data_IF_676264629822
#
_entry.id   IF_676264629822
#
_cell.length_a   1.000
_cell.length_b   1.000
_cell.length_c   1.000
_cell.angle_alpha   90.00
_cell.angle_beta   90.00
_cell.angle_gamma   90.00
#
_symmetry.space_group_name_H-M   'P 1'
#
loop_
_entity.id
_entity.type
_entity.pdbx_description
1 polymer ?
#
# COMPACT_ATOMS: atom_id res chain seq x y z
N UNK A 1 -16.46 -3.27 -9.36
CA UNK A 1 -15.87 -1.75 -9.71
C UNK A 1 -14.59 -1.59 -10.39
N UNK A 2 -13.98 -1.86 -11.26
CA UNK A 2 -12.22 -1.59 -11.48
C UNK A 2 -11.96 -0.38 -10.97
N UNK A 3 -11.01 0.12 -10.27
CA UNK A 3 -10.05 0.82 -9.99
C UNK A 3 -9.96 1.82 -11.06
N UNK A 4 -10.25 2.86 -11.59
CA UNK A 4 -9.93 3.99 -12.50
C UNK A 4 -9.11 4.63 -12.51
N UNK A 5 -7.79 3.86 -12.39
CA UNK A 5 -6.48 4.66 -11.64
C UNK A 5 -5.48 3.66 -12.21
N UNK A 6 -5.08 4.27 -13.14
CA UNK A 6 -3.32 3.69 -13.71
C UNK A 6 -2.46 3.39 -12.66
N UNK A 7 -2.38 2.14 -12.35
CA UNK A 7 -1.19 1.77 -11.65
C UNK A 7 -0.07 2.66 -11.82
N UNK A 8 0.38 2.83 -13.12
CA UNK A 8 1.76 3.37 -13.49
C UNK A 8 1.71 4.72 -12.91
N UNK A 9 0.88 5.58 -12.13
CA UNK A 9 0.66 7.48 -11.74
C UNK A 9 0.57 6.00 -10.10
N UNK A 10 0.44 5.51 -9.62
CA UNK A 10 0.53 5.07 -8.16
C UNK A 10 1.71 4.77 -8.00
N UNK A 11 2.34 3.68 -8.74
CA UNK A 11 3.59 3.40 -8.36
C UNK A 11 4.91 4.28 -8.66
N UNK A 12 4.33 4.99 -9.32
CA UNK A 12 5.41 6.66 -9.44
C UNK A 12 4.99 7.13 -8.35
N UNK A 13 4.18 7.69 -8.35
CA UNK A 13 4.29 8.94 -6.85
C UNK A 13 4.35 7.79 -5.57
N UNK A 14 4.22 6.75 -5.24
CA UNK A 14 5.13 6.11 -4.03
C UNK A 14 6.40 5.74 -4.52
N UNK A 15 6.97 5.48 -5.22
CA UNK A 15 8.51 4.62 -5.42
C UNK A 15 9.27 5.59 -6.50
N UNK A 16 8.82 6.73 -7.44
CA UNK A 16 9.97 7.48 -8.01
C UNK A 16 9.57 9.26 -7.29
N UNK A 17 11.19 9.51 -6.94
CA UNK A 17 11.02 11.11 -5.69
C UNK A 17 11.07 12.26 -6.86
N UNK A 18 10.88 11.41 -8.31
CA UNK A 18 11.11 12.72 -9.53
C UNK A 18 9.50 13.09 -9.80
N UNK A 19 8.48 12.30 -9.12
CA UNK A 19 6.83 13.08 -9.42
C UNK A 19 6.48 13.31 -8.64
N UNK A 20 6.80 14.55 -8.29
CA UNK A 20 5.77 15.79 -7.19
C UNK A 20 4.61 16.25 -7.35
N UNK A 21 4.19 16.14 -8.84
CA UNK A 21 2.90 16.09 -9.69
C UNK A 21 2.22 15.04 -10.00
N UNK A 22 1.48 14.48 -8.85
CA UNK A 22 0.89 13.04 -8.70
C UNK A 22 -0.83 13.77 -8.94
N UNK A 23 -1.25 13.27 -9.95
CA UNK A 23 -2.56 13.68 -10.27
C UNK A 23 -3.59 13.23 -8.95
N UNK A 24 -3.10 12.62 -8.10
CA UNK A 24 -3.80 12.28 -7.23
C UNK A 24 -3.33 12.55 -5.56
N UNK A 25 -4.07 12.85 -4.56
CA UNK A 25 -3.58 13.53 -3.20
C UNK A 25 -3.54 12.08 -2.48
N UNK A 26 -2.21 11.38 -2.51
CA UNK A 26 -1.62 10.76 -1.40
C UNK A 26 -1.22 10.80 -0.30
N UNK A 27 -2.20 10.53 0.80
CA UNK A 27 -1.83 11.14 2.23
C UNK A 27 -0.88 9.40 2.91
N UNK A 28 0.28 9.80 3.18
CA UNK A 28 1.14 9.22 4.19
C UNK A 28 0.19 8.98 5.66
N UNK A 29 0.08 7.94 5.57
CA UNK A 29 -0.56 7.91 7.03
C UNK A 29 0.64 7.27 8.24
N UNK A 30 1.17 6.72 7.27
CA UNK A 30 2.45 5.98 7.93
C UNK A 30 3.43 5.79 7.73
N UNK A 31 5.02 6.37 7.62
CA UNK A 31 6.43 6.00 7.12
C UNK A 31 7.15 5.47 8.18
N UNK A 32 7.57 4.25 8.12
CA UNK A 32 8.82 4.02 8.81
C UNK A 32 9.71 2.72 7.87
N UNK A 33 10.46 3.27 8.02
CA UNK A 33 12.17 2.43 6.83
C UNK A 33 11.34 1.78 6.41
N UNK A 34 10.16 1.23 6.22
CA UNK A 34 10.12 0.07 4.78
C UNK A 34 8.24 -0.66 4.97
N UNK A 35 7.50 -0.11 6.23
CA UNK A 35 6.34 -0.44 5.69
C UNK A 35 5.67 1.10 5.31
N UNK A 36 4.94 1.51 4.48
CA UNK A 36 4.21 2.50 3.73
C UNK A 36 2.67 2.55 3.82
N UNK A 37 2.20 2.89 4.50
CA UNK A 37 0.85 2.53 4.61
C UNK A 37 0.25 4.03 3.95
N UNK A 38 -0.45 4.04 3.42
CA UNK A 38 -1.41 5.44 2.38
C UNK A 38 -2.58 5.15 2.04
N UNK A 39 -3.37 6.54 2.30
CA UNK A 39 -4.80 7.08 1.84
C UNK A 39 -4.67 7.27 0.48
N UNK A 40 -5.44 6.86 -0.02
CA UNK A 40 -5.81 6.98 -1.68
C UNK A 40 -7.10 7.79 -1.94
N UNK A 41 -7.37 8.53 -2.07
CA UNK A 41 -8.59 8.89 -2.27
C UNK A 41 -8.72 9.10 -4.04
N UNK A 42 -9.77 8.66 -4.57
CA UNK A 42 -10.13 8.88 -6.07
C UNK A 42 -11.69 8.89 -6.37
N UNK A 43 -12.13 9.67 -7.34
CA UNK A 43 -13.35 10.37 -7.15
C UNK A 43 -14.46 10.20 -5.63
N UNK A 44 -15.21 9.30 -5.90
CA UNK A 44 -16.07 8.88 -4.57
C UNK A 44 -15.61 7.37 -3.64
N UNK A 45 -14.15 6.95 -4.30
CA UNK A 45 -13.65 5.68 -3.53
C UNK A 45 -12.67 6.13 -2.69
N UNK A 46 -12.40 5.18 -1.59
CA UNK A 46 -11.07 5.52 -0.43
C UNK A 46 -10.52 4.68 -0.68
N UNK A 47 -8.96 4.33 -0.91
CA UNK A 47 -8.23 3.39 -0.41
C UNK A 47 -7.31 3.34 0.36
N UNK A 48 -7.06 2.05 1.29
CA UNK A 48 -5.95 2.24 1.96
C UNK A 48 -5.11 1.16 0.82
N UNK A 49 -3.44 1.57 0.70
CA UNK A 49 -2.35 0.95 0.10
C UNK A 49 -1.13 0.88 1.13
N UNK A 50 -0.89 -0.46 1.03
CA UNK A 50 0.07 -0.87 2.12
C UNK A 50 1.78 -1.25 1.08
N UNK A 51 2.50 -1.09 0.74
CA UNK A 51 3.93 -1.16 0.83
C UNK A 51 4.39 -2.90 1.10
N UNK A 52 3.94 -3.80 0.40
CA UNK A 52 4.08 -5.47 0.74
C UNK A 52 5.92 -5.55 0.29
N UNK A 53 6.22 -4.77 -0.55
CA UNK A 53 7.85 -5.07 -0.81
C UNK A 53 8.22 -4.30 -1.74
N UNK A 54 9.37 -3.73 -1.42
CA UNK A 54 10.29 -2.67 -1.94
C UNK A 54 11.65 -2.94 -2.01
N UNK A 55 12.16 -3.75 -3.12
CA UNK A 55 13.72 -3.91 -3.18
C UNK A 55 14.36 -3.80 -4.30
N UNK A 56 15.53 -3.95 -4.23
CA UNK A 56 16.50 -3.98 -5.94
C UNK A 56 17.00 -5.60 -5.96
N UNK A 57 17.46 -5.87 -6.99
CA UNK A 57 18.14 -7.12 -6.98
C UNK A 57 18.91 -6.89 -8.50
N UNK A 58 19.90 -7.55 -8.25
CA UNK A 58 21.05 -6.99 -8.92
C UNK A 58 20.88 -8.84 -9.78
N UNK A 59 21.51 -8.44 -11.33
CA UNK A 59 21.62 -9.37 -11.92
C UNK A 59 22.27 -9.72 -13.26
N UNK A 60 23.16 -10.20 -13.18
CA UNK A 60 24.61 -9.42 -14.44
C UNK A 60 24.38 -8.23 -14.85
N UNK A 61 25.14 -7.05 -13.95
CA UNK A 61 25.23 -6.23 -14.29
C UNK A 61 23.91 -4.49 -14.25
N UNK A 62 22.98 -5.37 -14.16
CA UNK A 62 21.10 -4.69 -14.19
C UNK A 62 20.63 -5.00 -12.81
N UNK A 63 20.31 -3.47 -12.41
CA UNK A 63 19.34 -3.56 -10.90
C UNK A 63 18.04 -3.50 -11.83
N UNK A 64 17.36 -4.33 -10.86
CA UNK A 64 15.95 -4.66 -10.98
C UNK A 64 15.31 -4.46 -9.61
N UNK A 65 14.44 -3.36 -9.96
CA UNK A 65 13.51 -2.79 -8.82
C UNK A 65 12.02 -4.00 -8.52
N UNK A 66 11.71 -4.44 -7.34
CA UNK A 66 10.83 -5.38 -7.03
C UNK A 66 9.63 -4.84 -6.13
N UNK A 67 8.64 -4.51 -6.47
CA UNK A 67 7.51 -3.33 -5.88
C UNK A 67 6.22 -3.95 -5.39
N UNK A 68 5.74 -4.17 -4.70
CA UNK A 68 4.45 -4.82 -4.64
C UNK A 68 3.76 -3.90 -3.66
N UNK A 69 2.14 -3.56 -3.87
CA UNK A 69 1.23 -2.98 -3.19
C UNK A 69 -0.01 -3.47 -2.97
N UNK A 70 -0.44 -3.38 -1.63
CA UNK A 70 -1.42 -3.94 -1.80
C UNK A 70 -2.96 -3.07 -1.60
N UNK A 71 -3.63 -3.10 -2.12
CA UNK A 71 -5.00 -1.99 -1.94
C UNK A 71 -5.79 -2.71 -1.38
N UNK A 72 -6.48 -2.09 -0.15
CA UNK A 72 -7.93 -2.31 0.24
C UNK A 72 -8.87 -1.16 0.21
N UNK A 73 -10.26 -1.59 0.35
CA UNK A 73 -11.48 -0.37 -0.28
C UNK A 73 -11.13 -0.03 1.16
N UNK A 74 -11.47 1.21 1.37
CA UNK A 74 -11.85 1.52 3.03
C UNK A 74 -12.89 2.74 2.95
N UNK A 75 -13.40 3.17 4.43
CA UNK A 75 -14.19 4.41 4.51
C UNK A 75 -13.55 5.20 5.43
N UNK A 76 -14.29 6.47 5.61
CA UNK A 76 -13.75 7.57 6.69
C UNK A 76 -13.75 6.83 7.97
N UNK A 77 -15.03 6.01 8.46
CA UNK A 77 -14.88 5.34 9.94
C UNK A 77 -13.57 4.26 9.75
N UNK A 78 -13.11 3.63 8.65
CA UNK A 78 -12.19 2.30 8.91
C UNK A 78 -10.39 3.31 9.00
N UNK A 79 -10.70 4.69 8.42
CA UNK A 79 -9.44 5.37 7.88
C UNK A 79 -9.35 6.26 9.85
N UNK A 80 -10.44 6.55 9.87
CA UNK A 80 -10.25 7.33 11.14
C UNK A 80 -9.63 6.40 12.12
N UNK A 81 -10.53 5.57 12.63
CA UNK A 81 -9.85 4.06 13.63
C UNK A 81 -8.46 3.98 13.61
N UNK A 82 -8.24 3.69 11.81
CA UNK A 82 -7.13 2.95 12.16
C UNK A 82 -6.27 4.23 12.24
N UNK A 83 -5.87 5.61 12.14
CA UNK A 83 -5.25 6.55 12.51
C UNK A 83 -5.38 6.98 14.04
N UNK A 84 -6.67 7.19 14.66
CA UNK A 84 -6.54 6.90 16.12
C UNK A 84 -5.89 5.56 16.82
N UNK A 85 -5.42 4.58 16.07
CA UNK A 85 -4.92 3.19 16.80
C UNK A 85 -5.94 2.49 17.15
N UNK A 86 -7.11 2.77 17.11
CA UNK A 86 -8.79 2.24 17.57
C UNK A 86 -8.69 0.60 17.40
N UNK A 87 -8.25 0.70 16.02
CA UNK A 87 -8.31 -0.82 14.89
C UNK A 87 -6.50 -0.98 14.87
N UNK A 88 -6.31 -2.35 14.33
CA UNK A 88 -5.17 -2.79 13.75
C UNK A 88 -4.95 -2.95 12.35
N UNK A 89 -3.71 -2.63 12.11
CA UNK A 89 -3.39 -2.26 10.22
C UNK A 89 -4.52 -3.51 9.36
N UNK A 90 -3.90 -4.55 10.61
CA UNK A 90 -4.56 -5.92 10.05
C UNK A 90 -6.21 -5.89 9.63
N UNK A 91 -6.96 -5.61 10.24
CA UNK A 91 -7.73 -5.25 10.58
C UNK A 91 -8.52 -4.27 9.87
N UNK A 92 -7.93 -2.95 9.28
CA UNK A 92 -7.77 -2.33 8.54
C UNK A 92 -8.07 -2.39 7.07
N UNK A 93 -7.53 -3.16 6.82
CA UNK A 93 -6.86 -3.71 5.44
C UNK A 93 -8.04 -5.07 4.97
N UNK A 94 -8.26 -5.64 5.98
CA UNK A 94 -9.36 -7.28 5.78
C UNK A 94 -10.90 -6.65 6.49
N UNK A 95 -11.25 -6.05 6.32
CA UNK A 95 -12.35 -4.80 6.51
C UNK A 95 -13.44 -5.51 5.14
N UNK A 96 -12.15 -5.17 3.79
CA UNK A 96 -12.63 -4.99 2.52
C UNK A 96 -13.26 -6.78 2.09
N UNK A 97 -14.32 -6.46 1.35
CA UNK A 97 -14.51 -7.87 0.40
C UNK A 97 -13.62 -7.77 -0.90
N UNK A 98 -13.03 -6.81 -1.16
CA UNK A 98 -12.36 -7.21 -2.35
C UNK A 98 -10.55 -6.11 -1.83
N UNK A 99 -9.75 -6.85 -1.85
CA UNK A 99 -7.87 -6.68 -1.72
C UNK A 99 -7.54 -7.32 -2.87
N UNK A 100 -6.88 -6.22 -3.46
CA UNK A 100 -5.91 -6.39 -4.50
C UNK A 100 -4.43 -6.33 -4.37
N UNK A 101 -4.02 -7.27 -5.66
CA UNK A 101 -2.25 -7.18 -5.18
C UNK A 101 -1.93 -6.70 -6.60
N UNK A 102 -0.99 -6.00 -6.61
CA UNK A 102 -0.14 -5.18 -7.95
C UNK A 102 1.38 -5.39 -7.58
N UNK A 103 1.91 -5.84 -8.90
CA UNK A 103 3.39 -5.90 -8.73
C UNK A 103 3.74 -5.30 -9.69
N UNK A 104 5.17 -4.06 -9.56
CA UNK A 104 6.41 -4.21 -10.53
C UNK A 104 7.55 -4.50 -10.30
N UNK A 105 7.69 -5.03 -11.61
CA UNK A 105 8.94 -5.24 -11.77
C UNK A 105 9.98 -4.37 -12.82
N UNK A 106 11.04 -3.82 -12.24
CA UNK A 106 11.51 -2.81 -13.36
C UNK A 106 10.48 -2.01 -13.75
N UNK A 107 10.85 -2.02 -15.20
CA UNK A 107 9.49 -0.77 -15.60
C UNK A 107 7.77 -1.71 -15.41
N UNK A 108 8.09 -2.68 -15.69
CA UNK A 108 7.30 -3.20 -15.87
C UNK A 108 5.92 -3.54 -14.67
N UNK A 109 4.76 -3.75 -14.69
CA UNK A 109 3.52 -3.47 -14.00
C UNK A 109 2.52 -4.52 -14.22
N UNK A 110 2.54 -5.70 -13.53
CA UNK A 110 1.67 -6.83 -13.67
C UNK A 110 0.01 -6.52 -13.37
N UNK A 111 -0.97 -7.09 -14.13
CA UNK A 111 -2.66 -6.91 -13.50
C UNK A 111 -2.96 -7.19 -12.38
N UNK A 112 -3.50 -6.22 -11.86
CA UNK A 112 -4.44 -6.65 -10.24
C UNK A 112 -4.56 -8.19 -10.35
N UNK A 113 -3.93 -8.48 -9.06
CA UNK A 113 -4.48 -10.12 -8.51
C UNK A 113 -5.61 -9.83 -7.34
N UNK A 114 -6.77 -10.44 -6.78
CA UNK A 114 -7.71 -10.38 -6.00
C UNK A 114 -6.78 -11.46 -4.99
N UNK A 115 -6.49 -10.80 -3.61
CA UNK A 115 -5.55 -11.93 -2.94
C UNK A 115 -7.50 -12.66 -2.30
N UNK A 116 -6.92 -13.83 -2.26
CA UNK A 116 -7.87 -14.99 -2.05
C UNK A 116 -7.43 -15.74 -1.08
N UNK A 117 -6.28 -15.57 -0.16
CA UNK A 117 -5.57 -15.73 1.09
C UNK A 117 -4.74 -14.56 1.64
N UNK A 118 -4.86 -14.56 2.41
CA UNK A 118 -3.77 -13.47 3.36
C UNK A 118 -2.85 -14.32 4.18
N UNK A 119 -2.54 -15.71 3.80
CA UNK A 119 -1.26 -16.33 4.24
C UNK A 119 -0.26 -16.23 2.74
N UNK A 120 -0.56 -15.50 1.65
CA UNK A 120 -0.23 -14.98 0.50
C UNK A 120 1.05 -14.43 0.77
N UNK A 121 0.67 -13.73 1.55
CA UNK A 121 1.62 -12.12 2.01
C UNK A 121 1.36 -12.14 3.90
N UNK A 122 1.29 -13.24 4.42
CA UNK A 122 1.33 -13.10 5.67
C UNK A 122 3.08 -12.83 6.29
N UNK A 123 3.90 -13.01 5.47
CA UNK A 123 5.57 -12.67 5.91
C UNK A 123 5.60 -11.51 5.90
N UNK A 124 4.44 -10.59 5.27
CA UNK A 124 5.10 -9.38 4.33
C UNK A 124 4.25 -8.60 5.07
N UNK A 125 3.21 -8.77 5.90
CA UNK A 125 2.33 -8.02 5.74
C UNK A 125 1.72 -7.70 7.74
N UNK A 126 1.69 -6.75 8.27
CA UNK A 126 1.61 -6.58 9.88
C UNK A 126 0.86 -7.90 10.51
N UNK A 127 0.98 -8.52 11.91
CA UNK A 127 0.32 -9.44 12.96
C UNK A 127 -0.81 -8.69 12.93
N UNK A 128 -1.64 -9.60 13.50
CA UNK A 128 -3.26 -9.04 14.00
C UNK A 128 -3.10 -8.13 14.45
N UNK A 129 -2.46 -8.26 15.73
CA UNK A 129 -2.60 -7.07 16.39
C UNK A 129 -1.64 -5.57 16.62
N UNK A 130 -1.01 -5.51 15.59
CA UNK A 130 -0.31 -4.63 15.11
C UNK A 130 -0.92 -3.01 14.97
N UNK A 131 -0.86 -2.37 16.07
CA UNK A 131 -0.95 -1.03 15.80
C UNK A 131 -0.63 0.18 15.59
N UNK A 132 -0.85 1.17 14.87
CA UNK A 132 0.25 2.19 14.57
C UNK A 132 0.44 2.78 15.79
N UNK A 133 0.16 2.83 16.93
CA UNK A 133 1.07 3.45 17.85
C UNK A 133 1.92 2.86 18.98
N UNK A 134 1.94 1.30 18.25
CA UNK A 134 2.85 0.37 18.69
C UNK A 134 4.21 0.15 18.22
N UNK A 135 4.16 1.02 16.66
CA UNK A 135 5.23 1.47 15.93
C UNK A 135 6.17 2.49 16.35
N UNK A 136 7.67 2.16 16.65
CA UNK A 136 8.66 3.13 17.02
C UNK A 136 8.60 4.13 15.65
N UNK A 137 8.87 5.59 16.47
CA UNK A 137 9.03 6.80 15.64
C UNK A 137 7.83 7.50 14.64
N UNK A 138 6.84 7.86 16.27
CA UNK A 138 5.72 8.80 15.48
C UNK A 138 6.58 10.75 15.72
N UNK A 139 6.71 10.68 14.35
CA UNK A 139 7.04 11.61 13.90
C UNK A 139 5.65 12.62 13.19
N UNK A 140 4.54 12.94 13.95
CA UNK A 140 3.53 13.60 13.87
C UNK A 140 3.93 15.37 13.55
#
# INVERSE_FOLDING_TARGET
MDLIIDDEEIFNAIFDDSNHDSLFKLNIILEISQPIILELNNDDEKYLIYVLRDYSKVNDDRIIAVQELLFSKANDDIVSKLIKSEISIYDAFLTSHEIWRVGRVGGKIFPRKILENIRDIEDRFPIQDLKLKDIPNRAF
#
